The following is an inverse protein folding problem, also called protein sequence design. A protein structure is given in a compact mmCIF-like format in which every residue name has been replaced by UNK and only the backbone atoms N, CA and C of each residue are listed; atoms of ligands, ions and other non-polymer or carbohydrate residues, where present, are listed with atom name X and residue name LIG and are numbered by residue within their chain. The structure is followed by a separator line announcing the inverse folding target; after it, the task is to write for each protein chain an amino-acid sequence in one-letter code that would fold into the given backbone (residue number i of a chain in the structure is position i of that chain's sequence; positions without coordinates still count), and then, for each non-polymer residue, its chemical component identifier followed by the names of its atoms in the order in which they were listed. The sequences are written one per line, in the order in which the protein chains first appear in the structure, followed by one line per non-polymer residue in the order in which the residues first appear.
data_IF_049736284161
#
_entry.id   IF_049736284161
#
_cell.length_a   1.000
_cell.length_b   1.000
_cell.length_c   1.000
_cell.angle_alpha   90.00
_cell.angle_beta   90.00
_cell.angle_gamma   90.00
#
_symmetry.space_group_name_H-M   'P 1'
#
loop_
_entity.id
_entity.type
_entity.pdbx_description
1 polymer ?
#
# COMPACT_ATOMS: atom_id res chain seq x y z
N UNK A 1 10.38 8.03 -6.40
CA UNK A 1 8.97 8.70 -6.99
C UNK A 1 8.08 8.88 -5.49
N UNK A 2 8.85 9.78 -5.00
CA UNK A 2 7.76 9.59 -3.88
C UNK A 2 7.65 11.34 -3.73
N UNK A 3 7.81 11.76 -4.43
CA UNK A 3 7.78 13.88 -4.56
C UNK A 3 6.88 14.42 -5.54
N UNK A 4 5.65 13.66 -5.29
CA UNK A 4 4.66 14.20 -6.15
C UNK A 4 3.82 15.09 -5.40
N UNK A 5 3.92 16.56 -5.41
CA UNK A 5 3.40 17.49 -4.37
C UNK A 5 2.23 18.35 -5.32
N UNK A 6 2.09 17.64 -6.20
CA UNK A 6 0.82 18.42 -7.42
C UNK A 6 0.08 17.27 -7.73
N UNK A 7 0.28 15.71 -7.47
CA UNK A 7 -0.85 15.30 -8.24
C UNK A 7 -2.09 15.51 -7.31
N UNK A 8 -3.22 16.02 -8.06
CA UNK A 8 -4.52 15.99 -7.22
C UNK A 8 -5.38 15.17 -7.81
N UNK A 9 -5.51 13.79 -8.04
CA UNK A 9 -6.00 12.45 -8.43
C UNK A 9 -5.17 11.39 -8.64
N UNK A 10 -5.11 10.49 -8.53
CA UNK A 10 -4.51 9.53 -8.66
C UNK A 10 -6.19 8.09 -8.61
N UNK A 11 -6.15 7.22 -9.47
CA UNK A 11 -6.70 5.96 -9.44
C UNK A 11 -5.51 4.70 -10.22
N UNK A 12 -5.27 3.81 -9.46
CA UNK A 12 -4.47 2.69 -9.26
C UNK A 12 -5.44 1.63 -9.05
N UNK A 13 -6.74 1.24 -9.08
CA UNK A 13 -7.80 0.27 -9.37
C UNK A 13 -8.19 -0.78 -9.95
N UNK A 14 -7.79 -1.91 -9.73
CA UNK A 14 -7.81 -2.98 -10.39
C UNK A 14 -6.34 -3.05 -11.18
N UNK A 15 -5.69 -3.36 -10.57
CA UNK A 15 -4.30 -3.63 -11.36
C UNK A 15 -3.89 -5.17 -10.41
N UNK A 16 -2.22 -5.26 -10.88
CA UNK A 16 -1.68 -6.41 -10.63
C UNK A 16 -0.67 -5.95 -9.60
N UNK A 17 -0.98 -4.71 -8.65
CA UNK A 17 0.40 -3.95 -7.46
C UNK A 17 0.24 -4.59 -6.43
N UNK A 18 1.52 -5.02 -5.98
CA UNK A 18 1.76 -5.66 -4.84
C UNK A 18 2.54 -5.21 -3.93
N UNK A 19 2.64 -5.13 -2.42
CA UNK A 19 3.58 -4.71 -0.89
C UNK A 19 2.77 -3.44 -0.82
N UNK A 20 3.74 -2.97 0.20
CA UNK A 20 3.26 -1.83 1.57
C UNK A 20 3.31 -0.57 0.20
N UNK A 21 2.10 0.47 0.23
CA UNK A 21 1.39 1.66 -0.03
C UNK A 21 2.44 2.37 0.39
N UNK A 22 3.19 3.51 0.11
CA UNK A 22 4.45 3.78 0.47
C UNK A 22 3.96 5.32 1.77
N UNK A 23 4.29 5.53 2.98
CA UNK A 23 3.76 6.43 3.84
C UNK A 23 5.28 7.07 4.28
N UNK A 24 5.15 8.52 5.41
CA UNK A 24 3.95 9.58 4.83
C UNK A 24 3.97 10.90 4.13
N UNK A 25 2.86 10.62 2.69
CA UNK A 25 3.16 11.54 1.89
C UNK A 25 1.95 11.81 1.07
N UNK A 26 2.22 11.89 0.12
CA UNK A 26 0.82 12.11 -1.35
C UNK A 26 -0.09 10.72 -1.34
N UNK A 27 0.64 9.43 -1.19
CA UNK A 27 -0.40 8.10 -1.16
C UNK A 27 -1.16 8.34 -0.13
N UNK A 28 -0.86 9.24 0.84
CA UNK A 28 -1.87 8.82 2.01
C UNK A 28 -3.11 9.66 2.34
N UNK A 29 -3.14 10.66 0.99
CA UNK A 29 -4.03 11.45 0.68
C UNK A 29 -5.36 10.95 0.14
N UNK A 30 -4.77 10.28 -0.99
CA UNK A 30 -5.85 9.28 -1.72
C UNK A 30 -6.83 8.29 -1.03
N UNK A 31 -8.22 8.25 -2.25
CA UNK A 31 -9.06 7.27 -1.14
C UNK A 31 -8.59 6.12 -1.35
N UNK A 32 -8.95 5.27 -0.59
CA UNK A 32 -9.01 4.06 -0.42
C UNK A 32 -9.14 3.10 -1.97
N UNK A 33 -10.62 3.38 -2.61
CA UNK A 33 -10.82 3.13 -3.66
C UNK A 33 -9.83 3.51 -4.68
N UNK A 34 -9.12 4.08 -4.69
CA UNK A 34 -7.50 4.34 -5.81
C UNK A 34 -6.83 3.09 -5.79
N UNK A 35 -7.01 2.11 -4.32
CA UNK A 35 -5.93 1.07 -4.59
C UNK A 35 -7.05 -0.04 -4.58
N UNK A 36 -8.14 -0.16 -4.53
CA UNK A 36 -8.85 -1.72 -4.54
C UNK A 36 -9.07 -2.15 -5.41
N UNK A 37 -9.05 -3.61 -5.71
CA UNK A 37 -8.81 -4.69 -6.86
C UNK A 37 -7.28 -5.16 -6.69
N UNK A 38 -6.45 -4.36 -5.99
CA UNK A 38 -4.84 -4.77 -5.96
C UNK A 38 -4.96 -6.01 -4.83
N UNK A 39 -4.86 -7.16 -4.94
CA UNK A 39 -4.89 -8.11 -4.19
C UNK A 39 -3.57 -8.17 -3.30
N UNK A 40 -2.69 -7.90 -4.04
CA UNK A 40 -0.93 -7.96 -3.29
C UNK A 40 -0.96 -6.85 -2.29
N UNK A 41 -1.40 -5.38 -2.64
CA UNK A 41 -1.50 -4.04 -1.44
C UNK A 41 -2.20 -4.68 -0.66
N UNK A 42 -1.13 -3.72 0.97
CA UNK A 42 -1.30 -3.26 1.94
C UNK A 42 -1.20 -2.22 2.16
N UNK A 43 -1.34 -1.77 3.43
CA UNK A 43 -1.07 -0.74 4.24
C UNK A 43 -1.92 0.35 4.09
N UNK A 44 -2.23 1.46 4.86
CA UNK A 44 -3.33 2.34 4.81
C UNK A 44 -2.60 3.21 3.38
N UNK A 45 -4.13 3.42 2.51
CA UNK A 45 -5.07 3.47 3.47
C UNK A 45 -6.04 2.27 3.43
N UNK A 46 -5.69 1.39 2.84
CA UNK A 46 -6.52 0.30 2.72
C UNK A 46 -6.88 -0.34 4.31
N UNK A 47 -7.08 -0.99 4.52
CA UNK A 47 -7.39 -1.94 6.10
C UNK A 47 -6.79 -2.90 6.00
N UNK A 48 -6.33 -3.47 4.69
CA UNK A 48 -5.31 -5.08 4.82
C UNK A 48 -4.19 -4.27 5.85
N UNK A 49 -3.85 -4.81 6.48
CA UNK A 49 -2.59 -4.42 7.03
C UNK A 49 -1.32 -5.24 6.49
N UNK A 50 -0.16 -4.96 5.91
CA UNK A 50 0.70 -5.47 6.01
C UNK A 50 1.49 -6.68 6.99
N UNK A 51 1.78 -7.63 6.66
CA UNK A 51 2.69 -8.75 7.20
C UNK A 51 4.13 -7.77 7.39
N UNK A 52 4.44 -7.70 8.12
CA UNK A 52 5.72 -7.27 9.41
C UNK A 52 6.24 -8.87 8.84
N UNK A 53 7.67 -8.60 8.31
CA UNK A 53 8.53 -9.55 8.02
C UNK A 53 9.45 -9.52 9.64
N UNK A 54 8.92 -9.39 10.65
CA UNK A 54 9.34 -9.87 11.67
C UNK A 54 8.57 -10.90 12.47
N UNK A 55 8.23 -11.82 11.81
CA UNK A 55 8.10 -13.05 11.46
C UNK A 55 8.45 -13.96 10.33
N UNK A 56 9.54 -13.52 10.00
CA UNK A 56 10.47 -14.83 10.05
C UNK A 56 10.35 -15.69 11.01
N UNK A 57 9.54 -16.54 10.86
CA UNK A 57 9.70 -17.72 11.88
C UNK A 57 11.22 -18.45 11.43
N UNK A 58 12.04 -17.71 12.90
CA UNK A 58 12.73 -18.45 13.33
C UNK A 58 12.38 -19.53 14.73
N UNK A 59 11.68 -20.20 14.30
CA UNK A 59 11.05 -21.62 14.66
C UNK A 59 11.84 -22.47 14.76
N UNK A 60 13.31 -22.43 14.34
CA UNK A 60 14.04 -23.68 13.96
C UNK A 60 13.86 -24.75 15.60
N UNK A 61 12.96 -25.67 15.08
CA UNK A 61 13.50 -27.12 15.88
C UNK A 61 14.47 -27.40 15.10
#
# INVERSE_FOLDING_TARGET
LTNLTFLSTLNLSNNQLEGRIPQPRQFGTFQNSSFDGNAGLCGPPLSKQCRTLDTLQVNHT
#
